data_IF_727910947098
#
_entry.id   IF_727910947098
#
_cell.length_a   1.000
_cell.length_b   1.000
_cell.length_c   1.000
_cell.angle_alpha   90.00
_cell.angle_beta   90.00
_cell.angle_gamma   90.00
#
_symmetry.space_group_name_H-M   'P 1'
#
loop_
_entity.id
_entity.type
_entity.pdbx_description
1 polymer ?
#
# COMPACT_ATOMS: atom_id res chain seq x y z
N UNK A 1 31.26 -35.40 23.33
CA UNK A 1 31.34 -34.76 22.17
C UNK A 1 32.29 -33.24 22.40
N UNK A 2 33.02 -32.87 22.31
CA UNK A 2 33.96 -31.57 21.83
C UNK A 2 32.54 -30.36 21.73
N UNK A 3 32.35 -29.65 22.12
CA UNK A 3 31.90 -28.29 22.31
C UNK A 3 32.50 -27.36 20.68
N UNK A 4 31.71 -26.77 20.06
CA UNK A 4 32.37 -26.33 18.41
C UNK A 4 31.75 -24.60 19.39
N UNK A 5 30.82 -24.59 19.95
CA UNK A 5 30.06 -23.85 20.57
C UNK A 5 29.31 -23.87 21.93
N UNK A 6 29.53 -22.93 23.12
CA UNK A 6 28.76 -22.78 24.02
C UNK A 6 28.69 -21.68 24.70
N UNK A 7 27.23 -21.74 25.26
CA UNK A 7 27.08 -20.36 26.32
C UNK A 7 26.46 -20.82 27.38
N UNK A 8 26.48 -20.04 28.30
CA UNK A 8 26.38 -20.59 30.11
C UNK A 8 25.43 -19.37 30.39
N UNK A 9 25.17 -19.20 31.46
CA UNK A 9 24.20 -18.31 32.60
C UNK A 9 24.76 -18.94 33.79
N UNK A 10 24.92 -20.16 34.13
CA UNK A 10 25.33 -20.95 35.37
C UNK A 10 25.26 -22.51 34.71
N UNK A 11 25.64 -22.88 35.17
CA UNK A 11 25.85 -24.46 35.54
C UNK A 11 24.85 -25.61 35.57
N UNK A 12 23.77 -24.73 36.25
CA UNK A 12 22.38 -25.40 35.58
C UNK A 12 21.81 -24.84 34.49
N UNK A 13 22.36 -23.98 33.83
CA UNK A 13 21.37 -23.32 32.45
C UNK A 13 22.49 -22.78 31.55
N UNK A 14 22.69 -23.81 30.31
CA UNK A 14 23.79 -23.74 29.49
C UNK A 14 23.19 -24.50 28.32
N UNK A 15 23.84 -24.07 27.09
CA UNK A 15 23.54 -24.62 26.07
C UNK A 15 24.77 -24.98 25.01
N UNK A 16 24.88 -25.63 24.23
CA UNK A 16 26.43 -25.79 23.73
C UNK A 16 26.33 -26.64 22.17
N UNK A 17 26.67 -26.49 21.16
CA UNK A 17 26.67 -27.61 20.22
C UNK A 17 28.25 -28.32 19.94
N UNK A 18 28.14 -29.56 20.08
CA UNK A 18 28.88 -30.25 19.66
C UNK A 18 28.74 -31.53 18.82
N UNK A 19 30.29 -31.95 18.56
CA UNK A 19 30.01 -32.97 17.63
C UNK A 19 30.14 -34.03 18.16
N UNK A 20 28.98 -35.16 17.97
CA UNK A 20 28.94 -36.88 17.71
C UNK A 20 29.30 -36.96 17.13
N UNK A 21 30.14 -38.34 16.62
CA UNK A 21 30.96 -39.36 16.28
C UNK A 21 29.97 -40.47 16.56
N UNK A 22 30.18 -41.41 15.36
CA UNK A 22 29.40 -42.49 15.36
C UNK A 22 29.45 -43.37 14.02
N UNK A 23 30.54 -44.15 14.51
CA UNK A 23 31.30 -44.71 13.33
C UNK A 23 32.05 -44.28 12.38
N UNK A 24 32.12 -44.29 11.24
CA UNK A 24 32.63 -43.30 10.17
C UNK A 24 31.47 -41.54 9.66
N UNK A 25 30.82 -41.75 10.44
CA UNK A 25 29.86 -40.56 10.27
C UNK A 25 29.88 -40.07 12.30
N UNK A 26 30.27 -37.90 11.18
CA UNK A 26 29.89 -37.30 12.45
C UNK A 26 28.80 -36.27 12.25
N UNK A 27 27.86 -35.96 13.65
CA UNK A 27 26.27 -35.21 13.55
C UNK A 27 26.92 -34.17 14.63
N UNK A 28 26.09 -32.77 14.20
CA UNK A 28 25.73 -31.64 15.46
C UNK A 28 25.06 -32.72 16.15
N UNK A 29 25.18 -31.83 16.97
CA UNK A 29 24.27 -31.86 18.70
C UNK A 29 24.65 -30.87 19.78
N UNK A 30 22.75 -30.24 19.38
CA UNK A 30 22.50 -29.42 20.46
C UNK A 30 22.41 -29.97 21.68
N UNK A 31 23.21 -29.54 22.50
CA UNK A 31 23.32 -29.66 24.40
C UNK A 31 22.11 -28.51 24.93
N UNK A 32 21.04 -28.66 25.86
CA UNK A 32 20.62 -27.94 26.56
C UNK A 32 20.47 -28.63 27.62
N UNK A 33 20.70 -27.39 28.75
CA UNK A 33 21.09 -27.86 30.64
C UNK A 33 19.96 -26.93 30.30
N UNK A 34 18.86 -27.38 31.20
CA UNK A 34 18.18 -25.91 31.74
C UNK A 34 17.45 -26.72 33.31
N UNK A 35 17.49 -26.23 34.44
CA UNK A 35 17.89 -26.14 35.89
C UNK A 35 17.77 -27.41 35.89
N UNK A 36 19.52 -27.89 35.90
CA UNK A 36 20.34 -28.90 35.77
C UNK A 36 19.53 -30.37 35.03
N UNK A 37 18.78 -30.11 34.10
CA UNK A 37 18.07 -30.96 33.23
C UNK A 37 18.83 -30.80 31.61
N UNK A 38 19.09 -32.06 31.56
CA UNK A 38 20.04 -32.09 30.13
C UNK A 38 19.45 -32.81 28.81
N UNK A 39 19.33 -32.26 27.81
CA UNK A 39 18.45 -32.53 26.73
C UNK A 39 19.59 -33.12 25.46
N UNK A 40 19.48 -33.75 24.53
CA UNK A 40 20.81 -33.65 23.02
C UNK A 40 19.69 -33.63 22.14
N UNK A 41 19.95 -33.12 21.37
CA UNK A 41 19.34 -32.83 19.98
C UNK A 41 20.29 -33.22 18.93
N UNK A 42 20.06 -34.13 18.15
CA UNK A 42 21.12 -34.53 16.92
C UNK A 42 21.01 -34.00 15.86
N UNK A 43 21.34 -33.57 15.05
CA UNK A 43 21.13 -33.32 13.96
C UNK A 43 20.77 -34.52 12.45
N UNK A 44 19.73 -34.57 11.42
CA UNK A 44 20.12 -35.10 11.08
C UNK A 44 20.33 -35.35 9.98
N UNK A 45 21.41 -34.17 9.70
CA UNK A 45 22.11 -34.42 8.61
C UNK A 45 23.56 -34.51 8.92
N UNK A 46 24.09 -35.35 8.65
CA UNK A 46 25.77 -36.00 8.68
C UNK A 46 26.41 -34.65 8.06
N UNK A 47 27.63 -34.03 9.00
CA UNK A 47 28.88 -33.52 8.31
C UNK A 47 29.78 -33.81 7.49
N UNK A 48 29.52 -33.45 6.16
CA UNK A 48 30.50 -33.75 4.99
C UNK A 48 31.95 -34.18 5.36
N UNK A 49 32.48 -34.95 5.10
CA UNK A 49 33.62 -35.38 5.07
C UNK A 49 34.58 -34.40 4.42
N UNK A 50 36.03 -34.38 4.64
CA UNK A 50 36.81 -33.70 3.58
C UNK A 50 36.24 -32.47 2.53
N UNK A 51 35.51 -32.16 3.68
CA UNK A 51 34.36 -30.56 2.61
C UNK A 51 34.67 -29.40 4.14
N UNK A 52 34.60 -28.06 3.66
CA UNK A 52 34.07 -27.00 4.55
C UNK A 52 32.56 -27.34 4.85
N UNK A 53 32.14 -27.71 6.17
CA UNK A 53 30.99 -27.53 6.79
C UNK A 53 30.51 -25.93 7.35
N UNK A 54 29.78 -24.98 6.80
CA UNK A 54 28.91 -24.13 7.08
C UNK A 54 28.42 -24.09 8.38
N UNK A 55 28.64 -23.76 9.84
CA UNK A 55 27.39 -24.07 10.82
C UNK A 55 27.17 -22.60 11.34
N UNK A 56 25.45 -22.16 11.09
CA UNK A 56 25.20 -21.00 11.29
C UNK A 56 23.85 -21.06 12.78
N UNK A 57 24.01 -20.04 13.37
CA UNK A 57 23.11 -20.53 14.87
C UNK A 57 21.87 -18.80 14.60
N UNK A 58 21.58 -19.11 14.21
CA UNK A 58 20.34 -18.01 14.49
C UNK A 58 19.12 -17.90 16.15
N UNK A 59 19.02 -16.92 16.08
CA UNK A 59 18.40 -16.49 17.36
C UNK A 59 17.09 -15.45 17.37
N UNK A 60 15.71 -16.21 17.25
CA UNK A 60 14.59 -15.55 16.85
C UNK A 60 14.16 -15.20 18.35
N UNK A 61 14.28 -13.79 18.73
CA UNK A 61 13.74 -13.30 19.69
C UNK A 61 12.42 -12.68 19.66
N UNK A 62 11.39 -13.87 19.36
CA UNK A 62 9.78 -13.75 19.25
C UNK A 62 9.28 -14.29 20.95
N UNK A 63 7.58 -14.43 20.81
CA UNK A 63 7.07 -14.70 22.18
C UNK A 63 7.71 -15.83 22.99
N UNK A 64 7.96 -16.81 21.86
CA UNK A 64 9.17 -18.30 22.29
C UNK A 64 10.26 -17.84 20.95
N UNK A 65 11.14 -17.57 22.25
CA UNK A 65 12.53 -17.68 22.24
C UNK A 65 13.20 -19.04 21.06
N UNK A 66 13.60 -18.52 19.66
CA UNK A 66 13.94 -20.04 19.01
C UNK A 66 15.28 -20.40 18.72
N UNK A 67 16.07 -20.91 18.86
CA UNK A 67 17.27 -21.09 17.93
C UNK A 67 16.62 -22.10 16.76
N UNK A 68 18.12 -21.82 16.14
CA UNK A 68 17.78 -22.46 14.81
C UNK A 68 19.27 -22.89 14.33
N UNK A 69 19.71 -24.13 13.93
CA UNK A 69 20.69 -24.22 12.99
C UNK A 69 20.98 -24.80 12.25
N UNK A 70 21.62 -24.04 11.38
CA UNK A 70 21.92 -24.32 9.54
C UNK A 70 23.01 -25.12 9.56
N UNK A 71 23.23 -25.99 8.88
CA UNK A 71 24.59 -26.44 8.31
C UNK A 71 24.59 -26.54 6.37
N UNK A 72 25.34 -25.87 6.17
CA UNK A 72 25.46 -25.71 4.71
C UNK A 72 24.52 -24.55 4.27
N UNK A 73 23.67 -23.92 4.14
CA UNK A 73 22.41 -23.12 4.42
C UNK A 73 21.28 -24.21 4.39
N UNK A 74 21.09 -25.61 4.90
CA UNK A 74 20.08 -25.89 5.41
C UNK A 74 19.57 -25.66 7.03
N UNK A 75 18.52 -26.00 7.27
CA UNK A 75 18.10 -25.86 8.56
C UNK A 75 18.07 -27.44 9.10
N UNK A 76 18.95 -27.91 10.17
CA UNK A 76 19.08 -29.02 10.40
C UNK A 76 18.50 -29.03 12.02
N UNK A 77 18.55 -28.18 13.17
CA UNK A 77 18.24 -28.56 14.18
C UNK A 77 16.99 -27.06 14.37
N UNK A 78 16.12 -27.24 15.20
CA UNK A 78 14.75 -26.70 15.87
C UNK A 78 14.82 -26.76 17.17
N UNK A 79 15.03 -25.83 18.38
CA UNK A 79 15.04 -26.14 19.23
C UNK A 79 14.11 -24.77 20.43
N UNK A 80 12.93 -24.52 20.60
CA UNK A 80 11.80 -23.98 21.51
C UNK A 80 12.27 -24.08 22.49
N UNK A 81 12.66 -22.24 22.89
CA UNK A 81 13.00 -22.10 24.57
C UNK A 81 13.97 -21.84 25.46
N UNK A 82 15.27 -21.68 24.01
CA UNK A 82 16.73 -20.97 24.74
C UNK A 82 16.67 -20.01 24.90
N UNK A 83 17.18 -19.91 26.22
CA UNK A 83 17.45 -18.25 26.92
C UNK A 83 18.55 -17.82 26.58
N UNK A 84 18.97 -16.58 25.66
CA UNK A 84 20.24 -16.28 25.44
C UNK A 84 20.86 -15.29 26.69
N UNK A 85 21.61 -16.36 26.86
CA UNK A 85 22.62 -15.33 27.88
C UNK A 85 23.45 -14.25 27.71
N UNK A 86 24.13 -14.32 26.99
CA UNK A 86 25.14 -13.74 26.25
C UNK A 86 25.32 -13.11 24.68
N UNK A 87 24.51 -13.06 24.26
CA UNK A 87 24.31 -12.42 23.08
C UNK A 87 24.84 -10.70 22.96
N UNK A 88 25.77 -10.26 22.72
CA UNK A 88 25.83 -8.81 22.68
C UNK A 88 25.36 -8.22 21.55
N UNK A 89 23.97 -8.13 21.41
CA UNK A 89 23.34 -7.40 20.39
C UNK A 89 23.77 -7.03 19.21
N UNK A 90 25.10 -6.73 18.74
CA UNK A 90 25.65 -6.00 18.16
C UNK A 90 26.62 -6.76 17.33
N UNK A 91 26.70 -8.12 17.25
CA UNK A 91 27.96 -9.02 17.08
C UNK A 91 27.50 -10.05 16.74
N UNK A 92 27.95 -10.52 15.50
CA UNK A 92 27.86 -12.20 15.03
C UNK A 92 28.98 -13.15 15.39
N UNK A 93 29.34 -14.08 16.39
CA UNK A 93 30.13 -14.81 16.38
C UNK A 93 30.25 -16.13 16.06
N UNK A 94 31.23 -16.71 15.51
CA UNK A 94 31.26 -18.46 15.19
C UNK A 94 32.35 -18.79 16.38
N UNK A 95 31.89 -19.57 16.82
CA UNK A 95 32.70 -20.33 18.14
C UNK A 95 32.44 -19.75 19.51
N UNK A 96 32.97 -20.94 20.22
CA UNK A 96 33.13 -20.63 21.78
C UNK A 96 34.17 -19.08 22.23
N UNK A 97 34.14 -18.77 22.94
CA UNK A 97 35.02 -17.83 23.72
C UNK A 97 35.56 -18.11 24.63
N UNK A 98 35.72 -19.41 24.99
CA UNK A 98 37.04 -20.32 26.02
C UNK A 98 37.74 -21.03 24.98
N UNK A 99 39.21 -21.07 24.96
CA UNK A 99 40.34 -21.68 24.66
C UNK A 99 40.67 -23.00 25.65
N UNK A 100 40.28 -24.24 25.45
CA UNK A 100 40.68 -25.42 26.30
C UNK A 100 41.79 -25.78 25.83
N UNK A 101 42.70 -25.69 27.18
CA UNK A 101 43.99 -26.03 27.32
C UNK A 101 44.54 -27.20 27.00
N UNK A 102 43.79 -28.43 27.03
CA UNK A 102 44.25 -29.98 27.40
C UNK A 102 43.49 -30.77 25.88
N UNK A 103 44.24 -30.55 24.69
CA UNK A 103 43.79 -31.72 24.03
C UNK A 103 45.12 -33.14 23.98
N UNK A 104 45.31 -34.56 24.25
CA UNK A 104 45.40 -35.29 24.08
C UNK A 104 44.75 -35.99 23.10
N UNK A 105 45.83 -36.68 21.88
CA UNK A 105 44.54 -38.12 21.03
C UNK A 105 43.97 -37.87 20.50
N UNK A 106 44.39 -38.22 18.73
CA UNK A 106 43.98 -39.01 17.99
C UNK A 106 43.24 -38.04 17.01
N UNK A 107 42.58 -36.90 16.94
CA UNK A 107 41.82 -35.73 16.32
C UNK A 107 42.69 -34.42 15.89
N UNK A 108 43.31 -34.21 15.99
CA UNK A 108 44.46 -33.01 16.23
C UNK A 108 44.52 -31.98 15.09
N UNK A 109 43.47 -32.63 14.29
CA UNK A 109 43.29 -31.29 12.63
C UNK A 109 41.69 -30.80 12.78
N UNK A 110 40.66 -30.74 13.43
CA UNK A 110 40.30 -29.91 13.60
C UNK A 110 40.41 -28.79 13.72
N UNK A 111 40.80 -27.94 12.76
CA UNK A 111 41.09 -26.27 12.98
C UNK A 111 39.45 -25.43 12.53
N UNK A 112 39.29 -25.15 14.18
CA UNK A 112 38.09 -23.86 14.41
C UNK A 112 38.60 -22.94 13.86
N UNK A 113 38.64 -22.46 12.67
CA UNK A 113 39.05 -20.67 12.21
C UNK A 113 38.03 -19.95 12.55
N UNK A 114 39.06 -18.97 13.49
CA UNK A 114 37.87 -18.34 13.69
C UNK A 114 38.18 -16.98 12.80
N UNK A 115 37.20 -16.55 11.91
CA UNK A 115 37.07 -15.21 11.45
C UNK A 115 35.74 -14.32 11.86
N UNK A 116 36.32 -13.44 12.59
CA UNK A 116 35.80 -12.37 12.39
C UNK A 116 35.77 -11.94 11.65
N UNK A 117 34.07 -12.19 10.42
CA UNK A 117 34.23 -11.24 9.26
C UNK A 117 33.76 -9.49 9.65
N UNK A 118 34.75 -8.64 9.44
CA UNK A 118 33.59 -7.37 9.49
C UNK A 118 32.57 -7.20 8.60
N UNK A 119 31.73 -6.29 8.98
CA UNK A 119 30.88 -6.02 7.80
C UNK A 119 31.37 -5.95 6.44
N UNK A 120 32.59 -5.51 6.03
CA UNK A 120 33.41 -5.30 4.82
C UNK A 120 33.31 -6.66 4.18
N UNK A 121 33.97 -7.61 5.18
CA UNK A 121 34.40 -9.45 5.00
C UNK A 121 33.32 -10.15 4.71
N UNK A 122 31.63 -9.79 5.20
CA UNK A 122 30.71 -10.17 5.29
C UNK A 122 30.50 -10.09 3.72
N UNK A 123 30.31 -8.50 3.32
CA UNK A 123 30.03 -8.60 1.93
C UNK A 123 30.94 -8.60 0.98
N UNK A 124 32.19 -8.87 0.81
CA UNK A 124 33.03 -9.67 0.42
C UNK A 124 32.85 -10.85 0.33
N UNK A 125 32.09 -11.71 1.12
CA UNK A 125 31.94 -13.23 0.96
C UNK A 125 30.31 -13.18 0.38
N UNK A 126 29.33 -12.64 0.57
CA UNK A 126 28.20 -13.09 0.12
C UNK A 126 28.57 -12.26 -1.86
N UNK A 127 29.47 -11.33 -2.31
CA UNK A 127 29.93 -11.09 -3.47
C UNK A 127 30.63 -11.92 -4.14
N UNK A 128 31.83 -12.86 -3.29
CA UNK A 128 32.07 -14.28 -3.96
C UNK A 128 31.02 -15.25 -4.19
N UNK A 129 29.91 -15.13 -3.09
CA UNK A 129 29.11 -16.41 -3.51
C UNK A 129 27.52 -16.00 -4.16
N UNK A 130 27.80 -14.90 -4.46
CA UNK A 130 26.57 -14.61 -5.04
C UNK A 130 26.32 -15.14 -6.16
N UNK A 131 25.27 -16.31 -6.64
CA UNK A 131 25.03 -16.64 -8.15
C UNK A 131 24.56 -15.33 -9.08
N UNK A 132 25.38 -14.71 -10.15
CA UNK A 132 25.68 -13.50 -10.74
C UNK A 132 23.89 -13.82 -11.25
N UNK A 133 22.77 -13.19 -11.20
CA UNK A 133 21.45 -12.90 -11.83
C UNK A 133 22.27 -11.59 -12.76
N UNK A 134 22.09 -12.01 -14.01
CA UNK A 134 21.97 -11.60 -15.35
C UNK A 134 20.37 -10.79 -15.61
N UNK A 135 20.21 -9.65 -15.24
CA UNK A 135 19.11 -8.74 -16.08
C UNK A 135 19.15 -8.37 -17.16
N UNK A 136 18.73 -8.42 -18.51
CA UNK A 136 18.53 -7.82 -19.82
C UNK A 136 17.54 -6.90 -19.69
N UNK A 137 17.60 -5.91 -19.98
CA UNK A 137 16.67 -4.99 -20.38
C UNK A 137 16.23 -4.35 -22.27
N UNK A 138 15.03 -4.95 -22.52
CA UNK A 138 14.87 -4.98 -24.15
C UNK A 138 14.20 -4.16 -24.64
N UNK A 139 15.10 -2.47 -24.98
CA UNK A 139 14.36 -1.47 -24.97
C UNK A 139 13.41 -1.86 -26.35
N UNK A 140 13.74 -2.37 -26.94
CA UNK A 140 13.04 -2.53 -28.71
C UNK A 140 11.82 -2.89 -28.15
N UNK A 141 11.30 -4.14 -27.01
CA UNK A 141 10.05 -4.29 -27.07
C UNK A 141 9.00 -3.75 -26.07
N UNK A 142 8.42 -2.20 -26.50
CA UNK A 142 7.80 -1.79 -25.66
C UNK A 142 6.39 -1.85 -25.52
N UNK A 143 5.85 -2.04 -24.30
CA UNK A 143 4.54 -2.35 -23.76
C UNK A 143 3.58 -0.92 -23.45
N UNK A 144 3.05 -0.72 -21.82
CA UNK A 144 2.38 0.58 -22.17
C UNK A 144 2.70 1.47 -21.51
N UNK A 145 2.33 2.70 -22.64
CA UNK A 145 2.58 4.22 -21.67
C UNK A 145 1.76 3.99 -20.37
N UNK A 146 3.18 4.40 -19.46
CA UNK A 146 2.79 5.02 -17.33
C UNK A 146 2.69 6.39 -17.51
N UNK A 147 1.07 6.64 -17.59
CA UNK A 147 0.56 7.99 -17.39
C UNK A 147 0.92 8.59 -16.50
N UNK A 148 0.60 7.61 -15.17
CA UNK A 148 0.91 8.63 -14.10
C UNK A 148 1.01 7.89 -12.72
N UNK A 149 1.55 8.22 -11.71
CA UNK A 149 1.06 7.86 -9.73
C UNK A 149 0.64 8.67 -9.19
N UNK A 150 -0.22 8.06 -8.81
CA UNK A 150 -1.37 9.34 -7.63
C UNK A 150 -1.35 8.61 -6.69
N UNK A 151 -2.35 9.41 -5.62
CA UNK A 151 -2.79 9.07 -4.70
C UNK A 151 -4.10 10.39 -4.37
N UNK A 152 -5.22 10.11 -3.67
CA UNK A 152 -6.44 10.45 -3.02
C UNK A 152 -6.12 11.52 -2.02
N UNK A 153 -6.81 12.92 -1.84
CA UNK A 153 -6.96 13.91 -0.76
C UNK A 153 -8.35 13.32 0.48
N UNK A 154 -9.27 12.22 0.02
CA UNK A 154 -10.14 11.91 0.62
C UNK A 154 -9.36 10.73 1.67
N UNK A 155 -9.84 10.84 3.25
CA UNK A 155 -11.01 11.65 3.10
C UNK A 155 -10.39 13.38 4.18
N UNK A 156 -8.83 12.65 5.00
CA UNK A 156 -8.45 13.67 5.75
C UNK A 156 -7.75 14.93 5.22
N UNK A 157 -7.49 15.22 3.83
CA UNK A 157 -6.53 16.50 3.29
C UNK A 157 -7.33 17.99 4.02
N UNK A 158 -8.74 17.75 3.91
CA UNK A 158 -9.45 19.38 4.28
C UNK A 158 -9.23 19.49 6.08
N UNK A 159 -9.63 18.64 6.79
CA UNK A 159 -8.75 18.60 8.06
C UNK A 159 -7.42 19.04 7.86
N UNK A 160 -6.31 18.12 7.73
CA UNK A 160 -5.05 18.75 7.21
C UNK A 160 -4.84 20.04 6.85
N UNK A 161 -5.39 20.32 5.78
CA UNK A 161 -5.28 21.86 5.01
C UNK A 161 -5.64 22.64 5.68
N UNK A 162 -7.09 22.77 6.67
CA UNK A 162 -7.56 23.35 7.36
C UNK A 162 -6.65 23.89 8.57
N UNK A 163 -6.12 22.54 9.94
CA UNK A 163 -5.56 22.82 10.55
C UNK A 163 -4.15 22.60 11.10
N UNK A 164 -3.67 21.97 10.02
CA UNK A 164 -1.87 21.73 10.37
C UNK A 164 -1.41 22.83 10.27
N UNK A 165 -0.51 22.92 11.32
CA UNK A 165 0.68 23.67 11.55
C UNK A 165 1.14 24.28 9.74
N UNK A 166 1.36 25.11 9.15
CA UNK A 166 1.97 25.74 7.95
C UNK A 166 2.85 24.50 7.39
N UNK A 167 4.18 24.73 8.52
CA UNK A 167 5.51 23.83 7.47
C UNK A 167 5.43 22.22 7.76
N UNK A 168 4.56 21.81 8.77
CA UNK A 168 3.59 20.44 8.31
C UNK A 168 3.29 20.55 7.00
N UNK A 169 2.03 20.97 6.94
CA UNK A 169 1.43 20.89 5.37
C UNK A 169 2.32 21.30 4.05
N UNK A 170 3.44 22.28 4.32
CA UNK A 170 4.51 22.14 3.66
C UNK A 170 5.37 21.06 3.11
N UNK A 171 6.17 20.46 4.27
CA UNK A 171 6.46 19.49 4.64
C UNK A 171 6.05 18.45 3.74
N UNK A 172 4.48 18.07 4.35
CA UNK A 172 3.58 16.86 3.73
C UNK A 172 3.41 16.98 2.15
N UNK A 173 3.51 18.27 1.33
CA UNK A 173 2.79 18.59 -0.01
C UNK A 173 4.62 18.32 -0.46
N UNK A 174 5.51 18.81 0.07
CA UNK A 174 6.94 18.06 -0.81
C UNK A 174 7.29 16.64 -1.24
N UNK A 175 7.06 16.15 0.49
CA UNK A 175 6.84 14.67 -0.02
C UNK A 175 5.82 13.68 -0.82
N UNK A 176 4.76 15.00 -1.01
CA UNK A 176 4.05 14.27 -1.89
C UNK A 176 4.24 14.73 -3.50
N UNK A 177 4.29 15.78 -3.39
CA UNK A 177 4.62 16.59 -5.14
C UNK A 177 6.09 16.47 -5.55
N UNK A 178 7.37 16.61 -4.78
CA UNK A 178 8.18 17.09 -5.28
C UNK A 178 9.04 16.13 -6.00
N UNK A 179 9.43 16.56 -7.35
CA UNK A 179 10.12 15.65 -8.23
C UNK A 179 11.78 15.85 -7.94
N UNK A 180 12.42 16.92 -7.33
CA UNK A 180 13.27 17.69 -6.85
C UNK A 180 14.40 16.64 -6.43
N UNK A 181 15.68 16.79 -5.99
CA UNK A 181 16.75 16.01 -5.49
C UNK A 181 16.96 16.79 -4.41
N UNK A 182 17.83 16.76 -3.40
CA UNK A 182 18.71 17.45 -2.52
C UNK A 182 19.83 17.70 -2.84
N UNK A 183 21.12 18.31 -2.17
CA UNK A 183 22.11 18.57 -2.86
C UNK A 183 22.70 16.97 -2.50
N UNK A 184 22.48 16.09 -1.81
CA UNK A 184 22.85 14.86 -1.42
C UNK A 184 22.29 13.76 -3.07
N UNK A 185 21.40 14.24 -3.53
CA UNK A 185 20.79 13.38 -4.49
C UNK A 185 19.76 12.25 -4.22
N UNK A 186 19.24 12.96 -3.00
CA UNK A 186 18.03 12.15 -2.55
C UNK A 186 16.90 12.55 -2.98
N UNK A 187 16.13 11.76 -3.38
CA UNK A 187 14.55 12.73 -3.61
C UNK A 187 13.74 13.01 -2.93
N UNK A 188 13.60 14.74 -2.64
CA UNK A 188 12.89 14.99 -1.90
C UNK A 188 11.15 14.82 -1.13
N UNK A 189 10.73 13.81 -2.41
CA UNK A 189 9.73 13.39 -2.44
C UNK A 189 9.47 12.65 -3.28
N UNK A 190 7.95 11.79 -3.41
CA UNK A 190 7.71 10.63 -4.09
C UNK A 190 7.16 11.38 -5.94
N UNK A 191 7.38 12.61 -5.88
CA UNK A 191 6.54 13.14 -7.43
C UNK A 191 5.86 12.90 -7.66
N UNK A 192 4.24 12.64 -6.55
CA UNK A 192 2.96 12.08 -8.02
C UNK A 192 3.01 13.14 -8.93
N UNK A 193 2.56 12.50 -9.81
CA UNK A 193 1.83 12.84 -11.15
C UNK A 193 0.85 13.08 -12.19
N UNK A 194 -0.36 12.45 -10.34
CA UNK A 194 -1.60 12.71 -9.99
C UNK A 194 -2.29 13.23 -8.91
N UNK A 195 -3.40 13.72 -9.02
CA UNK A 195 -3.84 14.14 -7.84
C UNK A 195 -5.19 13.95 -8.12
N UNK A 196 -5.79 13.15 -7.12
CA UNK A 196 -7.13 12.95 -6.68
C UNK A 196 -8.04 14.01 -6.18
N UNK A 197 -8.62 14.73 -6.64
CA UNK A 197 -9.50 15.80 -5.64
C UNK A 197 -11.40 15.35 -5.59
N UNK A 198 -11.34 14.84 -4.29
CA UNK A 198 -12.78 14.57 -4.05
C UNK A 198 -13.73 15.53 -3.50
N UNK A 199 -14.53 15.58 -5.03
CA UNK A 199 -15.98 16.90 -5.03
C UNK A 199 -16.79 16.73 -4.22
N UNK A 200 -16.78 17.17 -2.78
CA UNK A 200 -17.95 16.58 -1.92
C UNK A 200 -19.63 17.03 -2.47
N UNK A 201 -20.07 15.78 -1.36
CA UNK A 201 -21.66 15.88 -1.74
C UNK A 201 -22.44 16.27 -0.96
N UNK A 202 -22.34 17.23 0.06
CA UNK A 202 -23.46 18.07 1.29
C UNK A 202 -23.57 17.18 2.18
N UNK A 203 -22.85 16.11 3.04
CA UNK A 203 -23.31 15.56 3.83
C UNK A 203 -22.68 16.12 5.13
N UNK A 204 -21.62 16.87 5.20
CA UNK A 204 -21.19 17.67 6.00
C UNK A 204 -21.66 18.88 6.94
N UNK A 205 -22.33 19.29 5.74
CA UNK A 205 -23.51 20.40 6.39
C UNK A 205 -24.80 20.04 6.93
N UNK A 206 -25.42 18.69 6.52
CA UNK A 206 -26.14 17.80 7.59
C UNK A 206 -26.25 17.37 9.01
N UNK A 207 -24.50 17.80 8.83
CA UNK A 207 -23.59 16.98 10.32
C UNK A 207 -24.45 15.59 10.73
N UNK A 208 -25.12 15.60 11.84
CA UNK A 208 -25.69 14.13 12.60
C UNK A 208 -26.47 13.48 11.26
N UNK A 209 -27.28 14.35 10.72
CA UNK A 209 -28.56 14.00 9.99
C UNK A 209 -28.11 13.79 8.83
N UNK A 210 -26.77 13.71 8.27
CA UNK A 210 -26.37 13.05 7.24
C UNK A 210 -26.00 11.55 7.24
N UNK A 211 -26.67 11.23 8.42
CA UNK A 211 -25.98 9.41 9.01
C UNK A 211 -24.70 8.70 8.58
N UNK A 212 -23.85 9.54 8.52
CA UNK A 212 -22.63 9.26 8.04
C UNK A 212 -22.21 9.09 9.79
N UNK A 213 -21.30 7.89 9.88
CA UNK A 213 -21.02 7.80 11.49
C UNK A 213 -19.37 8.53 12.03
N UNK A 214 -18.44 8.47 10.79
CA UNK A 214 -17.52 9.53 11.27
C UNK A 214 -17.68 10.98 10.75
N UNK A 215 -17.41 12.06 11.13
CA UNK A 215 -17.22 13.51 11.20
C UNK A 215 -16.40 13.93 9.75
N UNK A 216 -15.43 12.74 9.43
CA UNK A 216 -14.12 12.81 8.93
C UNK A 216 -14.38 12.29 7.44
N UNK A 217 -15.51 11.67 7.57
CA UNK A 217 -15.90 10.88 6.37
C UNK A 217 -17.19 12.04 5.57
N UNK A 218 -17.31 12.54 6.09
CA UNK A 218 -18.14 13.87 5.64
C UNK A 218 -17.71 14.77 4.47
N UNK A 219 -18.56 15.47 3.87
CA UNK A 219 -17.75 16.21 2.89
C UNK A 219 -18.96 17.39 2.43
N UNK A 220 -17.76 19.27 2.62
CA UNK A 220 -19.17 19.59 2.21
C UNK A 220 -19.29 19.81 0.91
N UNK A 221 -20.05 20.56 0.22
CA UNK A 221 -20.88 20.91 -1.33
C UNK A 221 -20.25 22.16 -1.54
N UNK A 222 -19.76 22.44 -2.89
CA UNK A 222 -19.64 24.08 -3.15
C UNK A 222 -20.99 24.27 -3.70
N UNK A 223 -21.81 23.56 -3.64
CA UNK A 223 -23.24 23.96 -4.04
C UNK A 223 -23.96 24.37 -3.09
N UNK A 224 -24.74 25.53 -2.63
CA UNK A 224 -25.95 25.28 -1.59
C UNK A 224 -27.22 24.84 -1.86
N UNK A 225 -28.26 24.52 -1.01
CA UNK A 225 -29.57 24.28 -1.44
C UNK A 225 -30.09 25.45 -2.09
N UNK A 226 -29.41 26.53 -2.48
CA UNK A 226 -30.84 27.50 -2.84
C UNK A 226 -30.16 27.78 -4.54
N UNK A 227 -28.70 26.68 -5.04
CA UNK A 227 -28.18 26.51 -6.43
C UNK A 227 -27.20 27.81 -5.78
N UNK A 228 -26.76 28.85 -5.01
CA UNK A 228 -25.76 29.36 -4.97
C UNK A 228 -24.62 28.61 -4.63
N UNK A 229 -23.27 28.79 -5.44
CA UNK A 229 -21.81 28.43 -5.08
C UNK A 229 -21.24 29.19 -3.80
N UNK A 230 -20.55 27.82 -2.79
CA UNK A 230 -19.62 29.10 -2.10
C UNK A 230 -18.40 28.51 -2.13
N UNK A 231 -17.21 28.71 -2.86
CA UNK A 231 -16.08 28.49 -3.17
C UNK A 231 -15.31 28.30 -2.18
N UNK A 232 -15.65 29.18 -0.49
CA UNK A 232 -14.90 28.67 0.42
C UNK A 232 -15.07 27.63 1.19
N UNK A 233 -15.92 26.89 0.69
CA UNK A 233 -15.73 25.09 0.71
C UNK A 233 -14.50 24.19 0.78
N UNK A 234 -14.43 23.44 1.33
CA UNK A 234 -13.49 22.43 1.30
C UNK A 234 -11.70 23.14 1.32
N UNK A 235 -12.12 24.31 1.50
CA UNK A 235 -10.58 24.92 1.75
C UNK A 235 -8.93 24.26 2.10
N UNK A 236 -9.45 22.94 2.85
CA UNK A 236 -7.73 22.42 3.43
C UNK A 236 -7.11 21.58 2.13
N UNK A 237 -8.51 20.91 1.50
CA UNK A 237 -8.36 19.90 0.40
C UNK A 237 -8.26 21.01 -1.13
N UNK A 238 -8.72 21.72 -0.52
CA UNK A 238 -8.36 23.37 -2.23
C UNK A 238 -6.93 23.67 -1.47
N UNK A 239 -6.51 23.43 -0.77
CA UNK A 239 -5.40 23.90 -0.43
C UNK A 239 -3.85 22.75 -1.08
N UNK A 240 -4.05 21.87 -0.91
CA UNK A 240 -3.49 20.39 -1.41
C UNK A 240 -3.32 20.48 -2.70
N UNK A 241 -4.45 20.99 -3.35
CA UNK A 241 -4.87 20.99 -5.16
C UNK A 241 -3.98 21.94 -5.61
N UNK A 242 -4.10 23.30 -4.54
CA UNK A 242 -3.19 24.29 -5.41
C UNK A 242 -1.79 24.04 -5.19
N UNK A 243 -1.44 23.24 -3.87
CA UNK A 243 0.40 23.22 -3.90
C UNK A 243 0.28 22.48 -5.37
N UNK A 244 0.06 21.44 -5.29
CA UNK A 244 -0.13 20.24 -6.12
C UNK A 244 -0.05 20.86 -8.10
N UNK A 245 -0.67 21.44 -7.89
CA UNK A 245 -0.69 22.18 -9.44
C UNK A 245 -0.15 23.49 -9.67
N UNK A 246 -0.09 24.53 -8.98
CA UNK A 246 0.43 25.81 -8.82
C UNK A 246 1.97 25.72 -8.30
N UNK A 247 2.39 24.84 -7.08
CA UNK A 247 3.97 25.06 -7.00
C UNK A 247 4.90 24.23 -7.28
N UNK A 248 3.85 22.82 -7.56
CA UNK A 248 4.72 21.24 -7.44
C UNK A 248 4.74 20.77 -9.48
N UNK A 249 3.42 21.35 -10.04
CA UNK A 249 3.55 21.49 -11.39
C UNK A 249 2.58 19.37 -11.78
N UNK A 250 2.39 19.21 -10.68
CA UNK A 250 1.24 17.87 -10.89
C UNK A 250 0.31 17.64 -11.75
N UNK A 251 0.80 17.01 -13.30
CA UNK A 251 -0.12 16.71 -14.80
C UNK A 251 -0.81 16.29 -14.43
N UNK A 252 -1.40 15.48 -14.18
CA UNK A 252 -3.08 14.84 -14.45
C UNK A 252 -3.61 15.07 -12.85
N UNK A 253 -5.08 15.94 -13.03
CA UNK A 253 -5.96 16.17 -12.10
C UNK A 253 -7.25 15.41 -12.25
N UNK A 254 -7.84 14.78 -10.80
CA UNK A 254 -8.94 14.12 -11.48
C UNK A 254 -9.83 14.04 -10.25
N UNK A 255 -10.63 14.92 -10.93
CA UNK A 255 -11.91 15.63 -9.92
C UNK A 255 -12.89 14.13 -9.69
N UNK A 256 -13.17 13.52 -8.28
CA UNK A 256 -14.03 12.32 -8.49
C UNK A 256 -15.24 12.59 -6.90
N UNK A 257 -16.17 12.03 -7.37
CA UNK A 257 -17.37 11.77 -6.39
C UNK A 257 -17.33 10.49 -5.83
N UNK A 258 -17.88 10.37 -4.25
CA UNK A 258 -18.57 8.80 -3.84
C UNK A 258 -20.16 9.16 -4.23
N UNK A 259 -20.46 10.55 -4.38
CA UNK A 259 -22.08 10.60 -4.22
C UNK A 259 -22.75 12.02 -5.08
N UNK A 260 -23.43 11.87 -5.50
CA UNK A 260 -24.16 13.20 -6.59
C UNK A 260 -24.59 14.24 -4.92
N UNK A 261 -24.44 15.59 -5.30
CA UNK A 261 -24.85 16.76 -4.26
C UNK A 261 -26.08 16.14 -3.61
N UNK A 262 -26.17 16.22 -2.50
CA UNK A 262 -27.69 15.58 -1.27
C UNK A 262 -28.80 15.95 -2.36
N UNK A 263 -28.80 17.40 -2.57
CA UNK A 263 -30.03 18.00 -2.69
C UNK A 263 -30.09 17.42 -3.85
N UNK A 264 -29.63 16.72 -4.93
CA UNK A 264 -30.14 16.36 -6.21
C UNK A 264 -30.15 14.48 -6.17
N UNK A 265 -30.19 13.91 -4.81
CA UNK A 265 -30.55 12.73 -4.71
C UNK A 265 -31.91 12.35 -4.05
N UNK A 266 -32.74 11.20 -4.40
CA UNK A 266 -34.00 11.00 -4.52
C UNK A 266 -34.58 11.11 -3.11
N UNK A 267 -33.82 10.83 -2.00
CA UNK A 267 -34.03 11.14 -0.54
C UNK A 267 -32.80 11.81 0.30
N UNK A 268 -32.64 13.02 -0.12
CA UNK A 268 -31.46 13.73 0.34
C UNK A 268 -30.25 13.15 1.15
N UNK A 269 -30.16 12.13 0.87
CA UNK A 269 -29.05 11.61 1.66
C UNK A 269 -27.39 11.40 0.53
N UNK A 270 -26.08 11.15 1.25
CA UNK A 270 -24.72 11.06 0.39
C UNK A 270 -24.47 9.89 -0.16
N UNK A 271 -26.28 8.34 1.19
CA UNK A 271 -25.77 7.16 0.71
C UNK A 271 -27.16 6.24 0.77
N UNK A 272 -27.04 5.42 -0.34
CA UNK A 272 -28.12 4.49 -0.37
C UNK A 272 -28.78 3.68 0.33
N UNK A 273 -29.43 4.90 1.01
CA UNK A 273 -30.87 4.59 1.82
C UNK A 273 -31.78 3.43 1.50
N UNK A 274 -32.16 3.25 0.88
CA UNK A 274 -33.07 2.31 0.73
C UNK A 274 -32.65 1.29 0.36
N UNK A 275 -31.22 0.59 0.69
CA UNK A 275 -30.41 -0.40 0.54
C UNK A 275 -30.61 -1.25 -0.77
N UNK A 276 -30.94 -0.53 -1.99
CA UNK A 276 -31.62 -0.72 -3.52
C UNK A 276 -30.18 -1.18 -3.65
N UNK A 277 -30.38 -1.43 -5.51
CA UNK A 277 -29.12 -1.14 -6.10
C UNK A 277 -29.17 -0.13 -7.37
N UNK A 278 -30.14 0.90 -7.17
CA UNK A 278 -30.37 2.08 -8.25
C UNK A 278 -29.36 3.14 -7.91
N UNK A 279 -28.44 3.51 -8.41
CA UNK A 279 -28.12 4.80 -8.17
C UNK A 279 -29.02 6.15 -7.58
N UNK A 280 -28.29 6.48 -6.79
CA UNK A 280 -29.12 7.50 -5.61
C UNK A 280 -29.70 8.57 -6.20
N UNK A 281 -29.04 9.04 -7.43
CA UNK A 281 -29.68 10.70 -8.06
C UNK A 281 -31.02 10.59 -8.66
N UNK A 282 -31.34 11.52 -8.23
CA UNK A 282 -32.98 11.19 -8.60
C UNK A 282 -33.19 11.73 -10.57
N UNK A 283 -34.25 11.15 -11.18
CA UNK A 283 -34.48 10.51 -12.24
C UNK A 283 -34.63 11.78 -12.93
N UNK A 284 -34.31 13.13 -12.72
CA UNK A 284 -34.98 14.28 -13.49
C UNK A 284 -33.84 14.88 -13.13
N UNK A 285 -32.25 14.56 -12.66
CA UNK A 285 -31.53 15.76 -12.02
C UNK A 285 -30.00 15.21 -12.81
N UNK A 286 -30.08 14.50 -13.59
CA UNK A 286 -28.95 13.54 -14.49
C UNK A 286 -27.89 15.22 -15.34
N UNK A 287 -28.69 15.84 -15.90
CA UNK A 287 -28.51 17.37 -16.30
C UNK A 287 -28.47 18.67 -15.21
N UNK A 288 -28.70 18.57 -14.08
CA UNK A 288 -27.95 19.05 -13.11
C UNK A 288 -27.30 18.61 -12.38
N UNK A 289 -26.86 17.59 -12.38
CA UNK A 289 -25.68 16.75 -11.91
C UNK A 289 -24.21 17.33 -12.64
N UNK A 290 -24.51 16.95 -14.12
CA UNK A 290 -23.87 17.40 -15.11
C UNK A 290 -23.55 18.85 -15.14
N UNK A 291 -24.15 19.50 -14.94
CA UNK A 291 -23.93 21.46 -14.84
C UNK A 291 -23.31 21.05 -13.29
N UNK A 292 -23.79 20.82 -12.28
CA UNK A 292 -22.83 21.15 -11.34
C UNK A 292 -21.36 20.98 -11.60
N UNK A 293 -20.77 19.73 -12.47
CA UNK A 293 -19.99 19.26 -11.90
C UNK A 293 -19.05 20.14 -13.44
N UNK A 294 -19.72 20.71 -14.14
CA UNK A 294 -19.20 21.38 -15.01
C UNK A 294 -18.55 22.47 -14.41
N UNK A 295 -20.14 23.71 -13.64
CA UNK A 295 -19.51 25.03 -12.61
C UNK A 295 -18.24 24.49 -11.90
N UNK A 296 -18.27 23.36 -11.24
CA UNK A 296 -16.85 22.85 -10.64
C UNK A 296 -15.26 23.13 -11.31
N UNK A 297 -15.63 22.39 -12.32
CA UNK A 297 -14.27 22.58 -14.03
C UNK A 297 -14.17 24.33 -13.86
N UNK A 298 -15.23 24.47 -14.45
CA UNK A 298 -14.90 25.78 -14.84
C UNK A 298 -14.56 27.02 -14.00
N UNK A 299 -14.75 26.46 -12.63
CA UNK A 299 -14.53 27.95 -11.50
C UNK A 299 -13.08 27.51 -11.54
N UNK A 300 -12.42 26.09 -10.79
CA UNK A 300 -10.92 25.92 -11.01
C UNK A 300 -10.09 26.42 -12.37
N UNK A 301 -10.64 25.77 -13.24
CA UNK A 301 -9.99 26.02 -14.38
C UNK A 301 -9.53 27.77 -14.44
N UNK A 302 -10.35 28.73 -14.21
CA UNK A 302 -10.14 30.23 -13.76
C UNK A 302 -9.34 30.39 -12.55
N UNK A 303 -9.01 29.12 -11.99
CA UNK A 303 -7.85 29.67 -10.97
C UNK A 303 -6.40 28.95 -11.33
N UNK A 304 -6.46 28.33 -12.62
CA UNK A 304 -5.35 27.77 -13.31
C UNK A 304 -5.20 26.54 -12.99
N UNK A 305 -6.24 25.56 -12.48
CA UNK A 305 -6.58 23.83 -12.34
C UNK A 305 -7.26 23.73 -13.37
N UNK A 306 -6.69 22.62 -13.81
CA UNK A 306 -7.21 21.98 -15.14
C UNK A 306 -7.56 20.55 -14.08
N UNK A 307 -9.27 20.24 -14.41
CA UNK A 307 -9.11 19.08 -14.07
C UNK A 307 -9.40 17.99 -15.37
N UNK A 308 -8.20 16.93 -15.25
CA UNK A 308 -8.36 16.22 -16.93
C UNK A 308 -9.50 15.48 -16.56
N UNK A 309 -9.75 14.98 -15.66
CA UNK A 309 -10.82 14.03 -15.89
C UNK A 309 -11.62 14.29 -14.44
N UNK A 310 -13.08 13.97 -14.57
CA UNK A 310 -13.99 13.67 -13.88
C UNK A 310 -14.55 12.25 -13.75
N UNK A 311 -14.41 11.89 -12.10
CA UNK A 311 -14.69 10.85 -12.33
C UNK A 311 -16.78 10.27 -11.17
N UNK A 312 -17.38 10.63 -11.86
CA UNK A 312 -19.09 10.75 -11.38
C UNK A 312 -19.38 9.24 -10.11
N UNK A 313 -19.04 8.22 -10.21
CA UNK A 313 -19.58 7.58 -9.46
C UNK A 313 -18.48 5.96 -9.46
N UNK A 314 -18.27 6.49 -8.16
CA UNK A 314 -17.13 5.36 -7.00
C UNK A 314 -17.94 4.02 -6.71
N UNK A 315 -17.19 2.93 -7.34
CA UNK A 315 -17.15 1.27 -6.79
C UNK A 315 -19.00 1.10 -6.94
N UNK A 316 -19.25 1.74 -8.24
CA UNK A 316 -21.08 1.07 -8.12
C UNK A 316 -21.20 -0.19 -8.01
N UNK A 317 -20.74 -1.18 -8.15
CA UNK A 317 -21.35 -2.84 -7.53
C UNK A 317 -21.29 -2.80 -5.95
N UNK A 318 -20.79 -1.86 -5.39
CA UNK A 318 -21.30 -2.30 -3.57
C UNK A 318 -22.55 -1.82 -3.79
N UNK A 319 -23.18 -1.76 -2.10
CA UNK A 319 -24.91 -1.21 -2.19
C UNK A 319 -24.24 -0.01 -1.65
N UNK A 320 -23.64 0.12 -0.69
CA UNK A 320 -23.40 1.82 0.06
C UNK A 320 -24.40 2.35 0.95
N UNK A 321 -24.81 1.16 1.40
CA UNK A 321 -26.06 1.44 2.82
C UNK A 321 -25.74 1.23 4.09
N UNK A 322 -26.73 1.58 5.01
CA UNK A 322 -26.14 1.70 6.09
C UNK A 322 -26.32 0.51 6.99
N UNK A 323 -25.49 0.11 8.24
CA UNK A 323 -25.30 -0.74 8.84
C UNK A 323 -26.37 -1.20 9.23
N UNK A 324 -26.46 -2.03 10.27
CA UNK A 324 -27.67 -2.60 11.60
C UNK A 324 -27.96 -1.98 12.15
N UNK A 325 -26.78 -0.97 12.41
CA UNK A 325 -27.29 0.39 13.07
C UNK A 325 -27.77 1.01 12.72
N UNK A 326 -28.29 1.45 11.61
CA UNK A 326 -28.64 2.85 10.76
C UNK A 326 -27.76 3.58 10.00
N UNK A 327 -26.43 3.47 10.49
CA UNK A 327 -25.39 4.55 9.99
C UNK A 327 -24.91 3.23 8.80
N UNK A 328 -24.20 5.10 8.01
CA UNK A 328 -23.44 4.42 6.53
C UNK A 328 -22.26 4.89 7.23
N UNK A 329 -21.40 4.04 6.42
CA UNK A 329 -19.90 4.59 6.98
C UNK A 329 -19.06 5.33 6.38
N UNK A 330 -19.67 6.13 5.02
CA UNK A 330 -19.32 7.27 4.16
C UNK A 330 -20.36 7.18 3.06
N UNK A 331 -19.54 8.44 2.28
CA UNK A 331 -20.74 8.72 0.77
C UNK A 331 -20.10 7.36 0.02
N UNK A 332 -21.39 7.41 -0.89
CA UNK A 332 -21.38 6.14 -1.84
C UNK A 332 -22.90 5.86 -2.40
N UNK A 333 -22.87 5.54 -3.61
CA UNK A 333 -24.00 4.72 -4.23
C UNK A 333 -23.83 3.62 -5.31
N UNK A 334 -24.60 2.74 -4.97
CA UNK A 334 -24.58 1.58 -6.00
C UNK A 334 -25.11 2.31 -7.51
N UNK A 335 -24.62 1.87 -8.48
CA UNK A 335 -25.75 2.28 -9.69
C UNK A 335 -24.95 1.13 -10.58
N UNK A 336 -26.59 0.99 -11.59
CA UNK A 336 -26.64 0.07 -12.58
C UNK A 336 -25.46 0.51 -13.28
N UNK A 337 -24.95 -0.70 -14.67
CA UNK A 337 -24.51 -0.11 -16.12
C UNK A 337 -25.49 1.13 -16.85
N UNK A 338 -26.63 0.61 -16.95
CA UNK A 338 -27.30 1.92 -17.84
C UNK A 338 -27.21 3.32 -16.85
N UNK A 339 -27.55 2.95 -15.58
CA UNK A 339 -27.60 4.32 -15.19
C UNK A 339 -26.32 5.09 -14.90
N UNK A 340 -24.91 4.17 -14.76
CA UNK A 340 -23.53 5.06 -15.23
C UNK A 340 -23.75 5.24 -16.76
N UNK A 341 -23.84 4.88 -17.55
CA UNK A 341 -23.63 5.09 -19.34
C UNK A 341 -24.65 6.29 -19.03
N UNK A 342 -25.96 6.52 -18.59
CA UNK A 342 -26.95 7.53 -18.40
C UNK A 342 -26.26 9.06 -17.92
N UNK A 343 -25.37 8.67 -16.92
CA UNK A 343 -24.62 10.03 -16.02
C UNK A 343 -23.30 10.62 -16.95
N UNK A 344 -22.59 9.45 -17.44
CA UNK A 344 -21.80 9.77 -18.81
C UNK A 344 -22.61 10.49 -20.20
N UNK A 345 -23.56 10.34 -20.60
CA UNK A 345 -24.11 10.64 -21.72
C UNK A 345 -24.78 11.89 -21.34
N UNK A 346 -25.52 12.27 -20.22
CA UNK A 346 -25.47 13.57 -19.56
C UNK A 346 -24.30 14.51 -19.73
N UNK A 347 -22.51 14.11 -18.76
CA UNK A 347 -22.12 14.87 -18.69
C UNK A 347 -21.29 15.34 -19.77
N UNK A 348 -20.75 14.34 -20.87
CA UNK A 348 -20.35 14.49 -22.28
C UNK A 348 -21.10 15.29 -22.61
N UNK A 349 -22.55 15.43 -23.05
CA UNK A 349 -23.41 16.42 -23.43
C UNK A 349 -23.20 17.55 -22.54
N UNK A 350 -23.07 18.04 -21.09
CA UNK A 350 -23.28 19.62 -21.29
C UNK A 350 -21.36 19.72 -21.13
N UNK A 351 -20.52 19.35 -21.14
CA UNK A 351 -18.92 19.57 -20.95
C UNK A 351 -19.16 20.03 -22.44
N UNK A 352 -19.31 19.20 -23.68
CA UNK A 352 -19.60 19.46 -25.26
C UNK A 352 -19.64 20.73 -25.34
N UNK A 353 -21.32 20.89 -24.78
CA UNK A 353 -22.13 22.17 -25.28
C UNK A 353 -20.90 23.39 -24.28
N UNK A 354 -20.64 23.35 -23.33
CA UNK A 354 -19.72 24.21 -22.80
C UNK A 354 -18.24 24.06 -23.29
N UNK A 355 -17.55 23.54 -24.03
CA UNK A 355 -16.59 23.44 -24.47
C UNK A 355 -15.54 22.95 -23.53
N UNK A 356 -15.64 22.19 -22.65
CA UNK A 356 -14.51 22.01 -21.75
C UNK A 356 -13.99 21.09 -22.33
N UNK A 357 -12.06 20.87 -21.96
CA UNK A 357 -11.45 19.89 -21.93
C UNK A 357 -11.70 18.36 -21.57
N UNK A 358 -11.74 18.75 -20.28
CA UNK A 358 -12.23 17.44 -18.82
C UNK A 358 -12.73 16.39 -19.82
N UNK A 359 -12.32 15.23 -19.66
CA UNK A 359 -13.00 14.14 -19.80
C UNK A 359 -13.74 13.57 -18.29
N UNK A 360 -14.87 12.51 -18.83
CA UNK A 360 -15.31 11.61 -18.06
C UNK A 360 -14.81 10.58 -17.99
N UNK A 361 -14.15 9.76 -17.05
CA UNK A 361 -13.76 8.87 -16.80
C UNK A 361 -14.53 8.18 -15.75
N UNK A 362 -15.10 6.80 -15.69
CA UNK A 362 -15.78 5.71 -15.27
C UNK A 362 -15.45 4.81 -15.53
N UNK A 363 -15.95 3.42 -15.00
CA UNK A 363 -16.26 2.02 -14.29
C UNK A 363 -15.85 2.07 -12.85
N UNK A 364 -14.59 2.68 -12.64
CA UNK A 364 -14.53 2.91 -11.15
C UNK A 364 -14.77 1.84 -10.18
N UNK A 365 -14.51 0.52 -10.91
CA UNK A 365 -14.99 -0.72 -10.14
C UNK A 365 -13.96 -1.20 -8.93
N UNK A 366 -14.55 -1.64 -7.63
CA UNK A 366 -13.40 -1.71 -6.71
C UNK A 366 -12.61 -3.06 -6.75
N UNK A 367 -12.68 -3.88 -7.77
CA UNK A 367 -12.15 -4.95 -8.38
C UNK A 367 -11.99 -5.19 -9.46
N UNK A 368 -10.86 -5.04 -10.26
CA UNK A 368 -10.24 -5.33 -11.61
C UNK A 368 -11.15 -6.13 -12.63
N UNK A 369 -11.88 -7.10 -11.83
CA UNK A 369 -12.72 -7.86 -12.81
C UNK A 369 -13.95 -7.12 -13.00
N UNK A 370 -14.34 -5.96 -12.51
CA UNK A 370 -15.76 -5.17 -12.22
C UNK A 370 -15.49 -4.44 -13.21
N UNK A 371 -14.30 -3.89 -13.04
CA UNK A 371 -13.98 -2.92 -14.38
C UNK A 371 -13.80 -3.54 -15.58
N UNK A 372 -13.42 -4.90 -16.48
CA UNK A 372 -13.69 -5.58 -16.60
C UNK A 372 -14.66 -6.08 -17.60
N UNK A 373 -15.50 -6.29 -16.92
CA UNK A 373 -17.10 -6.59 -17.11
C UNK A 373 -17.48 -5.59 -18.03
N UNK A 374 -17.06 -4.41 -17.85
CA UNK A 374 -17.76 -2.74 -18.12
C UNK A 374 -17.45 -2.63 -19.48
N UNK A 375 -16.12 -2.76 -19.42
CA UNK A 375 -15.39 -2.55 -21.01
C UNK A 375 -16.37 -2.69 -22.27
N UNK A 376 -16.58 -4.24 -22.51
CA UNK A 376 -16.94 -4.47 -23.98
C UNK A 376 -18.74 -3.64 -23.87
N UNK A 377 -19.29 -3.45 -22.79
CA UNK A 377 -20.61 -2.80 -22.75
C UNK A 377 -20.52 -0.92 -23.05
N UNK A 378 -19.18 -0.93 -22.26
CA UNK A 378 -19.24 0.83 -22.44
C UNK A 378 -18.36 1.52 -23.62
N UNK A 379 -17.61 0.74 -23.43
CA UNK A 379 -16.36 1.18 -24.81
C UNK A 379 -16.77 0.08 -26.72
N UNK A 380 -17.29 -0.78 -26.36
CA UNK A 380 -17.38 -1.90 -27.33
C UNK A 380 -18.92 -2.25 -27.81
N UNK A 381 -19.69 -2.93 -28.55
CA UNK A 381 -20.80 -3.28 -29.02
C UNK A 381 -21.47 -4.26 -28.60
N UNK A 382 -21.52 -5.01 -27.10
CA UNK A 382 -22.11 -5.90 -26.68
C UNK A 382 -23.72 -4.96 -26.12
N UNK A 383 -23.13 -3.72 -25.54
CA UNK A 383 -24.94 -3.02 -25.08
C UNK A 383 -25.07 -1.31 -25.99
N UNK A 384 -25.21 -2.04 -26.89
CA UNK A 384 -25.43 -0.85 -28.03
C UNK A 384 -26.53 0.68 -27.12
N UNK A 385 -27.09 0.39 -26.02
CA UNK A 385 -27.43 1.39 -25.63
C UNK A 385 -27.20 1.91 -24.35
N UNK A 386 -25.42 1.35 -23.76
CA UNK A 386 -24.72 1.56 -22.82
C UNK A 386 -23.73 1.75 -23.63
N UNK A 387 -23.39 2.10 -24.63
CA UNK A 387 -22.17 2.13 -25.00
C UNK A 387 -22.04 4.15 -25.39
N UNK A 388 -20.83 4.70 -24.53
CA UNK A 388 -20.16 6.15 -24.05
C UNK A 388 -18.55 6.09 -25.06
N UNK A 389 -18.39 5.20 -25.65
CA UNK A 389 -17.09 5.43 -26.02
C UNK A 389 -17.23 5.46 -27.42
N UNK A 390 -16.34 6.67 -27.56
CA UNK A 390 -16.56 7.77 -28.63
C UNK A 390 -17.69 9.13 -28.76
N UNK A 391 -18.14 9.15 -27.76
CA UNK A 391 -18.77 10.84 -27.09
C UNK A 391 -17.98 11.87 -26.80
N UNK A 392 -17.89 12.86 -27.34
CA UNK A 392 -17.40 13.92 -26.99
C UNK A 392 -17.46 13.66 -25.35
N UNK A 393 -15.83 14.07 -24.66
CA UNK A 393 -15.51 14.26 -23.41
C UNK A 393 -16.10 12.92 -22.49
N UNK A 394 -15.77 11.61 -23.21
CA UNK A 394 -15.49 10.42 -22.35
C UNK A 394 -14.04 10.02 -22.72
N UNK A 395 -13.52 9.93 -21.69
CA UNK A 395 -12.18 9.11 -21.34
C UNK A 395 -12.29 7.83 -22.32
N UNK A 396 -11.18 7.55 -23.32
CA UNK A 396 -10.93 6.15 -23.48
C UNK A 396 -9.53 5.09 -22.46
N UNK A 397 -9.95 5.51 -20.84
CA UNK A 397 -9.57 4.83 -19.61
C UNK A 397 -10.89 4.34 -19.07
N UNK A 398 -10.40 3.14 -18.86
CA UNK A 398 -11.30 2.37 -17.57
C UNK A 398 -10.81 2.56 -16.20
N UNK A 399 -11.42 3.03 -15.17
CA UNK A 399 -10.84 2.65 -13.78
C UNK A 399 -11.28 1.86 -13.00
N UNK A 400 -10.27 1.61 -11.90
CA UNK A 400 -11.18 0.72 -11.46
C UNK A 400 -10.19 -0.10 -9.94
N UNK A 401 -10.20 -0.15 -8.92
CA UNK A 401 -9.44 -0.46 -7.80
C UNK A 401 -9.46 -2.08 -7.55
N UNK A 402 -8.37 -2.33 -6.60
CA UNK A 402 -7.81 -3.92 -6.50
C UNK A 402 -7.94 -4.15 -5.14
N UNK A 403 -9.11 -3.66 -4.45
CA UNK A 403 -8.75 -4.47 -2.87
C UNK A 403 -9.86 -5.80 -3.22
N UNK A 404 -10.13 -7.01 -3.76
CA UNK A 404 -10.18 -7.80 -3.82
C UNK A 404 -9.72 -8.78 -5.12
#
# INVERSE_FOLDING_TARGET
GKYIYQASKDDDNSYGIKIKVDGDAAYLVLETIKNGVKNETVSQEKLESDEWNAISIFYSMTAQNNMRIYQNGKQIIVNAGVETYSLGLNQWSLGSTTASKSAGGLYDEFVVENYAMRPDGVNEYYKSNLTSLSITVDFANKHQTIRNFGASDAWDADVLGKYWPEEKKNRLAELLFSKEFDNEGNPKGIGLSCWRFNIGSGSAEQGEESKIAGPSKRTECFMNPDGTYNWEKQKGQQWFLKKAVLDYEVEDIVGFMNSPPVYFTKHGYAFNQENGWDYILASDKYDNFASFTADVVEHFDKEGIHFDYISPINEPQYQWGPGGDGWAGQEGSPATDQQIADVTKSMSRVFASRKLTTEVSIAEGGAIGSLIAQIPKFWGNEEPDMKVGGLPNVSYVASGHSYW
#
